data_IF_431208418800
#
_entry.id   IF_431208418800
#
_cell.length_a   1.000
_cell.length_b   1.000
_cell.length_c   1.000
_cell.angle_alpha   90.00
_cell.angle_beta   90.00
_cell.angle_gamma   90.00
#
_symmetry.space_group_name_H-M   'P 1'
#
loop_
_entity.id
_entity.type
_entity.pdbx_description
1 polymer ?
#
# COMPACT_ATOMS: atom_id res chain seq x y z
N UNK A 1 13.62 14.53 -7.91
CA UNK A 1 12.89 13.69 -7.33
C UNK A 1 11.92 12.97 -8.16
N UNK A 2 11.93 11.43 -8.38
CA UNK A 2 10.54 10.54 -9.14
C UNK A 2 10.12 10.88 -8.34
N UNK A 3 8.74 11.22 -9.25
CA UNK A 3 6.90 11.24 -9.23
C UNK A 3 6.56 9.57 -8.55
N UNK A 4 6.09 10.07 -7.03
CA UNK A 4 5.50 9.00 -6.34
C UNK A 4 4.35 8.43 -6.78
N UNK A 5 3.46 7.16 -6.35
CA UNK A 5 2.34 7.19 -6.03
C UNK A 5 1.56 7.61 -5.42
N UNK A 6 1.85 8.55 -4.59
CA UNK A 6 0.84 9.47 -3.94
C UNK A 6 0.95 10.29 -4.52
N UNK A 7 1.35 10.95 -5.29
CA UNK A 7 1.26 12.01 -5.88
C UNK A 7 0.23 11.84 -7.07
N UNK A 8 -0.58 10.67 -7.66
CA UNK A 8 -1.46 10.59 -8.76
C UNK A 8 -2.41 9.91 -8.42
N UNK A 9 -2.80 9.04 -7.59
CA UNK A 9 -3.84 8.28 -7.34
C UNK A 9 -4.09 7.13 -6.04
N UNK A 10 -5.34 7.39 -5.22
CA UNK A 10 -5.00 6.35 -4.35
C UNK A 10 -6.53 5.53 -4.19
N UNK A 11 -6.34 4.77 -3.76
CA UNK A 11 -8.24 3.78 -4.21
C UNK A 11 -8.78 4.42 -2.52
N UNK A 12 -9.54 5.87 -2.15
CA UNK A 12 -9.76 6.07 -1.58
C UNK A 12 -11.05 5.71 -0.69
N UNK A 13 -11.63 4.89 -1.54
CA UNK A 13 -12.96 4.10 -1.61
C UNK A 13 -12.88 2.56 -0.52
N UNK A 14 -11.72 2.19 -0.88
CA UNK A 14 -11.16 0.99 0.25
C UNK A 14 -10.34 1.49 1.29
N UNK A 15 -9.41 2.63 1.04
CA UNK A 15 -8.90 3.23 2.45
C UNK A 15 -9.94 4.01 3.32
N UNK A 16 -11.39 4.28 3.10
CA UNK A 16 -11.92 4.70 3.79
C UNK A 16 -12.98 3.69 4.92
N UNK A 17 -13.00 2.73 3.85
CA UNK A 17 -14.10 1.22 4.05
C UNK A 17 -12.94 0.89 5.44
N UNK A 18 -11.84 0.92 5.21
CA UNK A 18 -10.95 0.25 6.26
C UNK A 18 -10.68 1.08 7.41
N UNK A 19 -10.62 2.32 7.30
CA UNK A 19 -10.53 3.52 8.39
C UNK A 19 -11.76 3.28 8.85
N UNK A 20 -12.68 3.07 8.39
CA UNK A 20 -14.43 3.50 9.01
C UNK A 20 -13.98 1.68 10.17
N UNK A 21 -13.98 0.72 9.69
CA UNK A 21 -14.07 -0.35 10.24
C UNK A 21 -12.67 -0.53 11.30
N UNK A 22 -11.82 -0.12 10.96
CA UNK A 22 -10.52 -0.17 12.26
C UNK A 22 -11.07 0.55 13.54
N UNK A 23 -12.16 1.96 12.90
CA UNK A 23 -13.02 2.46 14.31
C UNK A 23 -13.93 2.02 14.86
N UNK A 24 -14.38 1.38 14.60
CA UNK A 24 -16.01 0.81 14.66
C UNK A 24 -15.70 -0.82 15.74
N UNK A 25 -14.03 -1.41 15.61
CA UNK A 25 -13.90 -2.78 16.29
C UNK A 25 -13.89 -2.03 17.86
N UNK A 26 -13.71 -1.39 18.36
CA UNK A 26 -13.11 -0.82 19.78
C UNK A 26 -14.38 -0.44 20.65
N UNK A 27 -15.46 -1.33 20.94
CA UNK A 27 -16.91 -0.93 21.63
C UNK A 27 -16.47 -0.43 23.49
N UNK A 28 -16.34 -0.03 23.99
CA UNK A 28 -16.60 0.07 25.48
C UNK A 28 -15.01 0.08 26.26
N UNK A 29 -13.99 -0.05 25.39
CA UNK A 29 -12.56 0.30 26.00
C UNK A 29 -12.00 1.59 26.13
N UNK A 30 -11.82 2.02 27.18
CA UNK A 30 -11.15 3.55 27.48
C UNK A 30 -10.57 4.42 26.89
N UNK A 31 -10.16 3.67 25.58
CA UNK A 31 -9.49 4.09 24.24
C UNK A 31 -10.49 4.99 23.38
N UNK A 32 -11.52 4.39 23.63
CA UNK A 32 -12.90 4.73 22.94
C UNK A 32 -13.44 6.29 23.79
N UNK A 33 -12.91 6.71 24.87
CA UNK A 33 -13.42 8.11 25.46
C UNK A 33 -12.74 9.20 24.88
N UNK A 34 -11.09 9.15 24.37
CA UNK A 34 -10.89 10.11 23.83
C UNK A 34 -9.27 9.80 22.98
N UNK A 35 -9.77 10.50 21.95
CA UNK A 35 -9.02 10.53 20.85
C UNK A 35 -7.79 10.76 20.51
N UNK A 36 -6.89 11.96 21.70
CA UNK A 36 -6.04 12.77 21.44
C UNK A 36 -4.97 12.00 21.71
N UNK A 37 -4.14 12.67 21.34
CA UNK A 37 -3.71 13.68 20.39
C UNK A 37 -3.76 12.82 18.69
N UNK A 38 -5.50 13.01 18.25
CA UNK A 38 -5.83 12.30 16.64
C UNK A 38 -5.07 11.23 16.29
N UNK A 39 -5.82 9.97 16.70
CA UNK A 39 -5.68 9.00 16.08
C UNK A 39 -5.40 8.48 14.30
N UNK A 40 -4.73 9.24 13.56
CA UNK A 40 -5.04 8.73 11.66
C UNK A 40 -5.04 7.27 11.79
N UNK A 41 -6.09 6.86 11.57
CA UNK A 41 -6.39 5.30 11.23
C UNK A 41 -5.24 4.90 10.36
N UNK A 42 -4.71 3.65 10.75
CA UNK A 42 -3.75 3.04 10.40
C UNK A 42 -3.82 2.37 8.90
N UNK A 43 -4.95 2.17 8.49
CA UNK A 43 -5.04 1.65 7.40
C UNK A 43 -4.62 3.16 6.22
N UNK A 44 -5.06 3.99 6.65
CA UNK A 44 -4.76 5.52 6.01
C UNK A 44 -3.27 5.72 5.97
N UNK A 45 -2.45 5.45 7.28
CA UNK A 45 -1.35 5.99 7.27
C UNK A 45 -0.42 4.48 7.05
N UNK A 46 -0.71 3.89 6.72
CA UNK A 46 -0.17 2.60 5.61
C UNK A 46 -0.10 3.22 4.59
N UNK A 47 -1.46 3.36 4.01
CA UNK A 47 -1.54 3.46 2.60
C UNK A 47 -0.65 4.73 2.16
N UNK A 48 -0.61 5.65 2.41
CA UNK A 48 -0.06 6.98 2.44
C UNK A 48 1.47 6.95 2.85
N UNK A 49 2.21 5.94 3.90
CA UNK A 49 3.75 6.08 3.94
C UNK A 49 4.11 5.11 2.78
N UNK A 50 3.33 3.62 2.10
CA UNK A 50 3.99 2.90 1.25
C UNK A 50 3.47 3.60 -0.11
N UNK A 51 2.67 4.70 -0.47
CA UNK A 51 2.86 5.28 -1.86
C UNK A 51 3.28 6.48 -1.72
N UNK A 52 3.94 6.59 -0.28
CA UNK A 52 5.26 7.67 -0.48
C UNK A 52 6.56 7.19 -0.83
N UNK A 53 6.85 6.14 -0.72
CA UNK A 53 8.36 5.36 -0.59
C UNK A 53 8.01 4.97 -2.33
N UNK A 54 6.88 4.45 -2.71
CA UNK A 54 6.86 3.51 -4.19
C UNK A 54 6.81 4.30 -5.19
N UNK A 55 7.66 4.35 -6.25
CA UNK A 55 7.35 5.43 -7.34
C UNK A 55 6.10 5.38 -8.39
N UNK A 56 5.93 5.83 -9.10
CA UNK A 56 5.43 5.95 -10.32
C UNK A 56 5.36 5.28 -11.07
N UNK A 57 4.68 4.33 -11.76
CA UNK A 57 4.89 4.16 -13.32
C UNK A 57 5.76 4.97 -14.38
N UNK A 58 5.13 6.16 -14.35
CA UNK A 58 5.12 7.34 -15.03
C UNK A 58 6.99 7.85 -14.58
N UNK A 59 7.35 7.83 -13.88
CA UNK A 59 8.55 8.04 -13.19
C UNK A 59 9.57 7.55 -13.81
N UNK A 60 9.50 6.50 -15.02
CA UNK A 60 10.60 5.38 -15.48
C UNK A 60 9.85 5.12 -16.81
N UNK A 61 10.43 5.93 -17.68
CA UNK A 61 9.52 5.94 -19.17
C UNK A 61 10.51 5.05 -20.24
N UNK A 62 11.34 4.48 -19.54
CA UNK A 62 12.42 3.52 -20.27
C UNK A 62 11.99 2.13 -19.88
N UNK A 63 11.40 1.81 -18.60
CA UNK A 63 10.57 0.92 -18.47
C UNK A 63 8.98 0.73 -18.67
N UNK A 64 8.51 1.78 -19.09
CA UNK A 64 6.82 2.06 -18.94
C UNK A 64 6.67 3.03 -20.12
N UNK A 65 6.98 2.80 -21.58
CA UNK A 65 7.18 3.71 -22.53
C UNK A 65 6.00 4.27 -22.71
N UNK A 66 4.86 3.41 -22.67
CA UNK A 66 3.57 3.64 -23.03
C UNK A 66 2.98 4.11 -22.36
N UNK A 67 1.46 5.09 -22.19
CA UNK A 67 0.62 5.20 -21.22
C UNK A 67 -0.26 4.15 -20.66
N UNK A 68 -0.58 2.97 -21.71
CA UNK A 68 -1.17 1.83 -21.08
C UNK A 68 -0.56 1.09 -20.15
N UNK A 69 1.15 1.25 -20.41
CA UNK A 69 2.00 0.01 -19.87
C UNK A 69 1.89 0.86 -18.23
N UNK A 70 1.93 2.24 -18.28
CA UNK A 70 2.10 3.17 -16.99
C UNK A 70 0.76 2.60 -16.02
N UNK A 71 -0.51 2.59 -16.82
CA UNK A 71 -2.01 2.47 -16.48
C UNK A 71 -1.88 1.22 -16.05
N UNK A 72 -1.51 0.34 -16.18
CA UNK A 72 -1.81 -1.38 -16.02
C UNK A 72 -0.54 -1.65 -14.90
N UNK A 73 0.49 -0.84 -15.25
CA UNK A 73 1.58 -1.72 -13.42
C UNK A 73 0.96 -0.02 -12.54
N UNK A 74 0.27 0.73 -12.49
CA UNK A 74 -0.44 1.66 -11.46
C UNK A 74 -1.37 0.85 -11.09
N UNK A 75 -2.43 0.23 -12.20
CA UNK A 75 -3.41 -0.42 -11.36
C UNK A 75 -3.12 -1.35 -10.48
N UNK A 76 -2.01 -2.30 -11.31
CA UNK A 76 -1.22 -3.38 -10.30
C UNK A 76 -0.99 -2.87 -8.94
N UNK A 77 -0.14 -1.96 -8.79
CA UNK A 77 -0.03 -1.06 -7.22
C UNK A 77 -0.95 -0.27 -6.82
N UNK A 78 -1.91 -0.05 -7.22
CA UNK A 78 -3.16 0.49 -6.38
C UNK A 78 -3.85 -0.80 -5.88
N UNK A 79 -4.04 -2.04 -6.71
CA UNK A 79 -4.44 -2.98 -6.40
C UNK A 79 -4.11 -3.56 -5.37
N UNK A 80 -2.10 -3.64 -5.29
CA UNK A 80 -1.68 -4.20 -3.88
C UNK A 80 -1.64 -3.50 -2.75
N UNK A 81 -2.02 -2.38 -3.21
CA UNK A 81 -2.31 -1.15 -1.85
C UNK A 81 -3.50 -0.94 -1.21
N UNK A 82 -4.92 -1.48 -2.06
CA UNK A 82 -5.99 -1.57 -1.57
C UNK A 82 -6.74 -1.99 -2.55
N UNK A 83 -7.17 -3.01 -2.90
CA UNK A 83 -9.09 -3.27 -3.91
C UNK A 83 -10.05 -4.03 -2.94
N UNK A 84 -11.29 -3.33 -3.35
CA UNK A 84 -12.96 -3.75 -3.19
C UNK A 84 -12.83 -4.92 -4.01
N UNK A 85 -13.47 -6.23 -3.31
CA UNK A 85 -13.93 -7.82 -3.67
C UNK A 85 -15.73 -6.87 -4.44
N UNK A 86 -15.70 -6.84 -5.84
CA UNK A 86 -17.10 -6.81 -5.69
C UNK A 86 -18.06 -8.11 -5.51
N UNK A 87 -17.71 -8.69 -5.48
CA UNK A 87 -18.54 -10.40 -4.82
C UNK A 87 -19.24 -9.95 -3.76
N UNK A 88 -18.72 -9.41 -2.81
CA UNK A 88 -18.96 -9.96 -1.49
C UNK A 88 -20.01 -8.27 -1.44
N UNK A 89 -21.31 -8.73 -0.49
CA UNK A 89 -22.19 -7.79 -0.69
C UNK A 89 -21.97 -7.03 0.82
N UNK A 90 -21.14 -7.03 1.36
CA UNK A 90 -20.32 -5.97 2.69
C UNK A 90 -19.21 -6.35 2.13
N UNK A 91 -19.00 -5.28 1.05
CA UNK A 91 -17.44 -4.58 0.19
C UNK A 91 -16.32 -5.06 1.26
N UNK A 92 -15.46 -5.95 0.68
CA UNK A 92 -14.62 -6.97 1.78
C UNK A 92 -13.06 -6.22 0.90
N UNK A 93 -12.01 -5.14 1.59
CA UNK A 93 -10.72 -5.13 1.41
C UNK A 93 -9.94 -5.56 1.74
N UNK A 94 -9.02 -5.53 0.55
CA UNK A 94 -7.71 -6.69 0.13
C UNK A 94 -6.71 -5.43 0.34
N UNK A 95 -5.40 -6.22 0.15
CA UNK A 95 -4.36 -5.58 -0.03
C UNK A 95 -3.53 -5.01 0.92
N UNK A 96 -2.69 -3.99 1.29
CA UNK A 96 -1.58 -3.60 2.49
C UNK A 96 -2.77 -2.62 3.27
N UNK A 97 -3.33 -1.86 3.38
CA UNK A 97 -4.73 -1.48 3.88
C UNK A 97 -5.68 -2.53 4.62
N UNK A 98 -5.11 -3.35 4.90
CA UNK A 98 -6.48 -4.43 5.12
C UNK A 98 -5.66 -5.33 6.37
N UNK A 99 -6.02 -5.05 7.99
CA UNK A 99 -5.66 -5.77 8.78
C UNK A 99 -5.50 -6.83 9.16
N UNK A 100 -6.16 -7.83 8.64
CA UNK A 100 -6.17 -9.37 8.59
C UNK A 100 -5.55 -10.03 7.32
N UNK A 101 -4.99 -9.18 6.53
CA UNK A 101 -4.02 -9.70 5.56
C UNK A 101 -2.30 -9.31 5.94
N UNK A 102 -2.21 -8.06 6.73
CA UNK A 102 -1.15 -7.97 7.31
C UNK A 102 -0.58 -8.43 8.51
N UNK A 103 -1.80 -8.89 8.96
CA UNK A 103 -1.44 -9.60 10.80
C UNK A 103 -1.27 -10.78 10.51
N UNK A 104 -0.99 -11.64 9.47
CA UNK A 104 -0.80 -13.19 8.95
C UNK A 104 0.54 -12.91 9.18
N UNK A 105 1.30 -14.35 9.67
CA UNK A 105 2.22 -14.80 9.69
C UNK A 105 2.97 -15.29 8.18
N UNK A 106 3.79 -14.23 7.60
CA UNK A 106 4.66 -14.51 6.91
C UNK A 106 3.53 -14.20 5.71
N UNK A 107 3.18 -12.91 5.97
CA UNK A 107 2.08 -12.28 4.93
C UNK A 107 2.42 -12.17 3.38
N UNK A 108 1.66 -12.57 2.53
CA UNK A 108 2.71 -12.15 1.69
C UNK A 108 2.04 -11.28 0.75
N UNK A 109 1.11 -10.29 0.91
CA UNK A 109 0.84 -8.81 0.46
C UNK A 109 2.10 -7.80 1.60
N UNK A 110 2.61 -8.18 2.55
CA UNK A 110 3.82 -7.68 2.81
C UNK A 110 4.82 -7.88 2.80
N UNK A 111 5.24 -9.24 2.20
CA UNK A 111 6.82 -9.30 1.08
C UNK A 111 6.83 -8.50 -0.01
N UNK A 112 5.24 -8.65 -0.95
CA UNK A 112 5.41 -7.87 -1.80
C UNK A 112 5.28 -6.25 -1.93
N UNK A 113 4.98 -5.46 -1.04
CA UNK A 113 4.89 -4.11 -0.32
C UNK A 113 6.16 -4.10 -0.18
N UNK A 114 6.94 -4.57 0.29
CA UNK A 114 8.63 -4.42 0.72
C UNK A 114 8.96 -4.73 -0.69
N UNK A 115 9.17 -6.08 -1.52
CA UNK A 115 9.41 -6.05 -2.78
C UNK A 115 9.43 -4.37 -3.39
N UNK A 116 8.10 -4.07 -3.63
CA UNK A 116 7.66 -2.77 -4.33
C UNK A 116 8.72 -1.63 -4.25
N UNK A 117 9.10 -1.38 -2.78
CA UNK A 117 10.01 -0.42 -2.09
C UNK A 117 11.38 -0.69 -2.04
N UNK A 118 11.79 -1.93 -2.25
CA UNK A 118 13.42 -2.09 -2.30
C UNK A 118 13.41 -1.80 -4.26
N UNK A 119 12.32 -2.00 -4.91
CA UNK A 119 12.42 -2.02 -6.59
C UNK A 119 12.23 -0.52 -6.90
N UNK A 120 11.72 0.11 -6.26
CA UNK A 120 12.01 2.20 -6.44
C UNK A 120 12.58 2.28 -5.50
N UNK A 121 13.72 2.03 -4.61
CA UNK A 121 14.87 2.39 -4.24
C UNK A 121 16.10 1.57 -4.86
N UNK A 122 16.37 0.38 -5.36
CA UNK A 122 16.77 0.26 -6.00
C UNK A 122 17.27 0.55 -7.31
N UNK A 123 16.09 1.14 -8.40
CA UNK A 123 15.67 1.74 -9.51
C UNK A 123 16.30 3.22 -9.43
N UNK A 124 16.44 4.13 -8.15
CA UNK A 124 16.78 5.27 -8.39
C UNK A 124 18.39 5.10 -7.74
N UNK A 125 18.66 3.96 -7.37
CA UNK A 125 20.05 3.75 -7.48
C UNK A 125 20.21 3.35 -8.09
N UNK A 126 20.13 3.02 -9.78
CA UNK A 126 20.31 2.08 -11.08
C UNK A 126 21.45 0.91 -10.81
N UNK A 127 20.60 0.37 -9.56
CA UNK A 127 20.75 -1.00 -9.20
C UNK A 127 19.94 -2.03 -9.58
N UNK A 128 20.43 -3.09 -9.59
CA UNK A 128 19.18 -5.02 -9.96
C UNK A 128 18.09 -4.76 -8.78
N UNK A 129 17.11 -4.80 -8.42
CA UNK A 129 16.45 -5.07 -6.91
C UNK A 129 16.82 -6.69 -6.47
N UNK A 130 16.72 -6.84 -5.20
CA UNK A 130 16.90 -7.90 -4.93
C UNK A 130 15.43 -9.10 -4.82
N UNK A 131 15.51 -9.93 -4.94
CA UNK A 131 14.70 -11.00 -5.17
C UNK A 131 14.41 -11.88 -3.96
N UNK A 132 14.77 -12.15 -3.58
CA UNK A 132 14.85 -13.22 -1.86
C UNK A 132 14.17 -12.02 -1.14
N UNK A 133 13.11 -13.18 0.27
CA UNK A 133 12.53 -12.09 1.21
C UNK A 133 13.33 -11.84 2.01
N UNK A 134 14.52 -12.56 2.68
CA UNK A 134 15.79 -11.90 3.08
C UNK A 134 16.53 -10.63 2.66
N UNK A 135 16.89 -10.82 1.76
CA UNK A 135 17.84 -9.54 1.05
C UNK A 135 16.78 -8.63 0.83
N UNK A 136 15.69 -8.86 0.58
CA UNK A 136 14.92 -7.58 0.25
C UNK A 136 14.80 -6.65 2.06
N UNK A 137 14.90 -7.28 3.18
CA UNK A 137 14.31 -6.68 4.48
C UNK A 137 15.56 -5.82 4.73
N UNK A 138 16.75 -6.75 4.34
CA UNK A 138 18.12 -6.21 4.78
C UNK A 138 18.59 -5.10 3.52
N UNK A 139 18.00 -5.11 2.95
CA UNK A 139 17.91 -3.85 1.46
C UNK A 139 17.63 -2.31 2.24
N UNK A 140 15.84 -2.64 2.61
CA UNK A 140 15.43 -1.46 2.69
C UNK A 140 15.62 -0.84 4.04
#
# INVERSE_FOLDING_TARGET
>A
MKKKLIEVALPLVAINSESAREKSIRHGHPSTLHLWWSRKPLATTRAVIWASLVDDPSAWPDRFPTETAQNQERQRLLNLLARIDAEDKKQKVQGIVCWEEINKPNSPILQQAQAEIARSIAWNRSEEPPIDSQEIRDYI
#
